data_IF_540472339691
#
_entry.id   IF_540472339691
#
_cell.length_a   1.000
_cell.length_b   1.000
_cell.length_c   1.000
_cell.angle_alpha   90.00
_cell.angle_beta   90.00
_cell.angle_gamma   90.00
#
_symmetry.space_group_name_H-M   'P 1'
#
loop_
_entity.id
_entity.type
_entity.pdbx_description
1 polymer ?
#
# COMPACT_ATOMS: atom_id res chain seq x y z
N UNK A 1 -0.24 21.50 -6.79
CA UNK A 1 -1.70 22.45 -7.15
C UNK A 1 -2.28 23.01 -5.80
N UNK A 2 -3.11 24.23 -5.97
CA UNK A 2 -3.78 24.64 -5.02
C UNK A 2 -5.37 24.05 -5.25
N UNK A 3 -5.54 23.66 -4.37
CA UNK A 3 -7.31 23.32 -4.38
C UNK A 3 -8.15 23.85 -2.64
N UNK A 4 -9.33 24.33 -3.27
CA UNK A 4 -10.09 24.76 -2.01
C UNK A 4 -10.93 23.45 -1.95
N UNK A 5 -10.95 23.14 -0.43
CA UNK A 5 -12.06 22.19 -0.63
C UNK A 5 -12.71 22.73 1.40
N UNK A 6 -14.45 22.43 1.36
CA UNK A 6 -14.57 21.99 3.05
C UNK A 6 -14.21 21.01 3.48
N UNK A 7 -13.44 21.37 4.69
CA UNK A 7 -13.13 20.42 5.92
C UNK A 7 -13.39 20.67 7.12
N UNK A 8 -13.79 19.59 7.87
CA UNK A 8 -13.62 19.86 9.11
C UNK A 8 -12.52 20.27 9.81
N UNK A 9 -12.44 21.58 10.70
CA UNK A 9 -11.07 22.13 10.99
C UNK A 9 -10.63 21.54 12.25
N UNK A 10 -11.17 20.81 13.14
CA UNK A 10 -10.72 19.87 14.49
C UNK A 10 -10.33 18.40 13.82
N UNK A 11 -10.95 18.36 12.74
CA UNK A 11 -10.34 17.00 12.12
C UNK A 11 -8.54 17.13 11.67
N UNK A 12 -8.60 18.56 11.37
CA UNK A 12 -7.32 18.65 10.47
C UNK A 12 -6.40 19.20 11.72
N UNK A 13 -6.67 19.46 12.75
CA UNK A 13 -5.63 19.94 14.01
C UNK A 13 -5.51 18.68 15.09
N UNK A 14 -6.83 17.74 14.60
CA UNK A 14 -6.60 16.33 15.02
C UNK A 14 -4.88 15.83 14.28
N UNK A 15 -5.48 15.49 12.93
CA UNK A 15 -4.35 14.84 12.01
C UNK A 15 -2.83 15.49 12.17
N UNK A 16 -2.86 17.03 12.64
CA UNK A 16 -1.90 17.83 13.06
C UNK A 16 -0.99 17.30 14.14
N UNK A 17 -1.61 17.16 15.17
CA UNK A 17 -1.10 17.03 16.40
C UNK A 17 -0.71 15.69 16.40
N UNK A 18 -1.93 14.43 15.55
CA UNK A 18 -0.79 12.97 15.80
C UNK A 18 0.12 12.60 14.82
N UNK A 19 0.02 13.57 13.04
CA UNK A 19 1.39 13.44 12.29
C UNK A 19 2.65 14.33 13.07
N UNK A 20 2.35 15.36 13.50
CA UNK A 20 3.59 16.66 14.03
C UNK A 20 3.56 17.51 13.01
N UNK A 21 2.84 17.52 11.31
CA UNK A 21 3.34 18.60 10.64
C UNK A 21 2.61 19.80 10.73
N UNK A 22 3.50 20.49 10.37
CA UNK A 22 3.52 22.18 11.10
C UNK A 22 2.69 22.62 10.53
N UNK A 23 1.96 22.44 8.87
CA UNK A 23 0.83 22.93 8.11
C UNK A 23 -0.32 22.06 7.88
N UNK A 24 -1.25 22.84 7.84
CA UNK A 24 -3.04 22.06 7.39
C UNK A 24 -2.32 21.34 6.08
N UNK A 25 -1.83 22.20 5.14
CA UNK A 25 -1.59 21.70 3.97
C UNK A 25 -0.48 20.54 3.90
N UNK A 26 0.18 20.59 4.77
CA UNK A 26 1.07 18.95 5.02
C UNK A 26 -0.02 17.61 5.78
N UNK A 27 0.07 18.30 6.50
CA UNK A 27 -1.23 17.00 7.39
C UNK A 27 -2.44 16.41 6.58
N UNK A 28 -2.69 17.46 5.50
CA UNK A 28 -4.14 16.95 4.59
C UNK A 28 -2.66 15.74 3.89
N UNK A 29 -1.94 16.54 3.49
CA UNK A 29 -1.10 15.93 2.01
C UNK A 29 -0.84 14.51 2.74
N UNK A 30 -0.38 14.32 4.02
CA UNK A 30 0.08 12.92 4.06
C UNK A 30 -0.81 12.14 4.62
N UNK A 31 -2.20 12.88 5.14
CA UNK A 31 -3.42 11.54 5.83
C UNK A 31 -3.92 11.29 4.14
N UNK A 32 -3.98 11.71 3.34
CA UNK A 32 -4.17 10.98 2.02
C UNK A 32 -3.20 10.72 1.39
N UNK A 33 -2.16 10.51 1.64
CA UNK A 33 -0.95 9.23 1.08
C UNK A 33 -1.17 8.14 1.94
N UNK A 34 -1.25 8.29 3.38
CA UNK A 34 -1.24 7.04 3.65
C UNK A 34 -2.62 6.36 4.05
N UNK A 35 -3.37 7.30 3.58
CA UNK A 35 -5.01 6.60 3.18
C UNK A 35 -4.96 5.62 1.63
N UNK A 36 -4.24 6.27 0.55
CA UNK A 36 -4.12 5.92 -0.34
C UNK A 36 -3.09 4.34 -0.07
N UNK A 37 -2.00 4.67 0.43
CA UNK A 37 -1.54 3.85 0.61
C UNK A 37 -2.13 2.22 1.84
N UNK A 38 -2.68 2.78 2.40
CA UNK A 38 -3.42 1.60 3.32
C UNK A 38 -4.73 0.87 2.71
N UNK A 39 -5.66 1.81 2.08
CA UNK A 39 -6.35 1.16 1.19
C UNK A 39 -5.68 -0.01 0.15
N UNK A 40 -4.53 0.03 -0.55
CA UNK A 40 -3.42 -0.93 -1.59
C UNK A 40 -3.42 -1.96 -0.59
N UNK A 41 -2.48 -1.45 0.64
CA UNK A 41 -2.49 -2.46 1.57
C UNK A 41 -3.76 -3.64 1.84
N UNK A 42 -4.62 -3.32 2.07
CA UNK A 42 -5.73 -3.99 2.43
C UNK A 42 -6.04 -4.59 1.11
N UNK A 43 -5.99 -4.10 -0.34
CA UNK A 43 -6.34 -5.32 -1.45
C UNK A 43 -5.08 -6.14 -1.76
N UNK A 44 -4.23 -6.26 -1.16
CA UNK A 44 -3.52 -7.28 -1.43
C UNK A 44 -3.65 -7.97 -0.24
N UNK A 45 -4.45 -7.85 1.06
CA UNK A 45 -4.91 -8.92 1.84
C UNK A 45 -6.04 -9.45 1.22
N UNK A 46 -7.18 -9.02 0.70
CA UNK A 46 -7.88 -9.85 -0.20
C UNK A 46 -6.92 -10.87 -1.44
N UNK A 47 -5.70 -10.82 -1.80
CA UNK A 47 -5.54 -11.83 -2.84
C UNK A 47 -4.75 -12.85 -2.25
N UNK A 48 -4.78 -12.89 -0.86
CA UNK A 48 -4.50 -13.95 -0.01
C UNK A 48 -5.30 -15.06 -0.42
N UNK A 49 -4.57 -16.20 -0.66
CA UNK A 49 -5.43 -17.38 -1.50
C UNK A 49 -5.91 -17.56 -2.79
N UNK A 50 -5.59 -16.29 -3.18
CA UNK A 50 -6.30 -16.61 -4.46
C UNK A 50 -4.98 -16.17 -5.20
N UNK A 51 -3.71 -16.10 -5.29
CA UNK A 51 -2.67 -15.94 -6.31
C UNK A 51 -1.58 -16.56 -5.49
N UNK A 52 -1.30 -17.83 -6.55
CA UNK A 52 -0.23 -19.01 -6.82
C UNK A 52 1.07 -18.11 -6.53
N UNK A 53 1.75 -18.25 -5.33
CA UNK A 53 3.03 -17.69 -5.08
C UNK A 53 3.50 -18.85 -5.88
N UNK A 54 4.39 -18.96 -6.48
CA UNK A 54 5.36 -19.86 -6.86
C UNK A 54 5.20 -21.04 -7.42
N UNK A 55 6.15 -21.95 -8.02
CA UNK A 55 5.81 -23.41 -8.65
C UNK A 55 6.17 -24.39 -7.57
N UNK A 56 5.21 -25.58 -7.39
CA UNK A 56 5.50 -26.85 -6.74
C UNK A 56 6.97 -27.21 -6.54
N UNK A 57 7.57 -28.00 -5.62
CA UNK A 57 9.05 -28.53 -5.47
C UNK A 57 8.96 -29.11 -6.97
N UNK A 58 8.09 -30.32 -7.22
CA UNK A 58 7.96 -31.23 -8.50
C UNK A 58 8.27 -30.30 -9.56
N UNK A 59 7.53 -29.09 -9.76
CA UNK A 59 7.74 -28.11 -11.21
C UNK A 59 8.92 -27.86 -11.13
N UNK A 60 9.54 -27.09 -10.17
CA UNK A 60 11.20 -27.08 -9.98
C UNK A 60 12.04 -28.05 -10.57
N UNK A 61 11.95 -29.13 -9.71
CA UNK A 61 12.44 -30.38 -9.94
C UNK A 61 12.67 -30.35 -11.59
N UNK A 62 11.31 -30.32 -12.17
CA UNK A 62 10.84 -30.80 -13.71
C UNK A 62 11.85 -29.99 -14.64
N UNK A 63 11.87 -28.58 -14.47
CA UNK A 63 12.66 -27.31 -14.94
C UNK A 63 14.24 -27.48 -14.63
N UNK A 64 14.82 -28.16 -13.22
CA UNK A 64 16.35 -28.28 -13.46
C UNK A 64 17.03 -29.31 -14.29
N UNK A 65 15.77 -30.58 -14.17
CA UNK A 65 16.02 -32.07 -15.37
C UNK A 65 16.25 -31.64 -16.80
N UNK A 66 15.47 -30.60 -17.09
CA UNK A 66 15.49 -29.35 -18.46
C UNK A 66 16.84 -28.84 -18.84
N UNK A 67 17.08 -28.28 -17.99
CA UNK A 67 18.30 -27.37 -18.03
C UNK A 67 19.61 -27.98 -17.81
N UNK A 68 19.92 -29.52 -16.68
CA UNK A 68 20.70 -29.82 -16.90
C UNK A 68 20.99 -31.67 -17.90
N UNK A 69 20.16 -31.25 -18.82
CA UNK A 69 19.98 -32.22 -20.10
C UNK A 69 20.56 -31.45 -21.73
N UNK A 70 21.29 -30.01 -21.42
CA UNK A 70 22.18 -29.14 -22.62
C UNK A 70 23.19 -29.20 -22.50
#
# INVERSE_FOLDING_TARGET
MATTVTLNSDLIEEVKRVTGKPTKAEAVREALVEYVRSRRRAELLELEGKVAFGRTNEQIEALEDEEDGL
#
